data_IF_321741650433
#
_entry.id   IF_321741650433
#
_cell.length_a   1.000
_cell.length_b   1.000
_cell.length_c   1.000
_cell.angle_alpha   90.00
_cell.angle_beta   90.00
_cell.angle_gamma   90.00
#
_symmetry.space_group_name_H-M   'P 1'
#
loop_
_entity.id
_entity.type
_entity.pdbx_description
1 polymer ?
#
# COMPACT_ATOMS: atom_id res chain seq x y z
N UNK A 1 -13.01 23.49 -16.57
CA UNK A 1 -13.00 21.97 -16.78
C UNK A 1 -12.44 21.77 -16.31
N UNK A 2 -12.65 20.13 -15.15
CA UNK A 2 -11.82 19.41 -14.38
C UNK A 2 -10.94 18.56 -15.23
N UNK A 3 -9.70 18.50 -14.66
CA UNK A 3 -8.72 17.39 -15.56
C UNK A 3 -7.69 17.41 -15.00
N UNK A 4 -6.68 16.09 -14.77
CA UNK A 4 -5.60 16.13 -14.31
C UNK A 4 -4.51 16.19 -15.30
N UNK A 5 -3.25 16.91 -15.20
CA UNK A 5 -2.24 17.34 -15.60
C UNK A 5 -0.94 16.19 -16.17
N UNK A 6 -0.86 15.34 -15.80
CA UNK A 6 -0.36 14.31 -15.87
C UNK A 6 -1.26 12.94 -15.10
N UNK A 7 -0.55 11.31 -15.63
CA UNK A 7 -1.15 10.38 -14.60
C UNK A 7 -0.95 10.60 -13.41
N UNK A 8 0.02 10.91 -12.97
CA UNK A 8 0.65 11.16 -11.40
C UNK A 8 -0.68 11.74 -10.57
N UNK A 9 -1.30 12.79 -10.92
CA UNK A 9 -2.64 13.69 -10.19
C UNK A 9 -3.68 12.59 -10.30
N UNK A 10 -3.91 11.17 -10.50
CA UNK A 10 -4.81 10.56 -10.15
C UNK A 10 -4.55 8.99 -9.06
N UNK A 11 -3.39 9.34 -8.71
CA UNK A 11 -3.15 8.81 -7.41
C UNK A 11 -3.95 8.97 -6.31
N UNK A 12 -5.30 9.45 -6.41
CA UNK A 12 -6.22 10.15 -5.03
C UNK A 12 -7.25 9.82 -6.14
N UNK A 13 -8.47 9.93 -5.23
CA UNK A 13 -10.04 10.13 -5.13
C UNK A 13 -10.11 8.74 -5.37
N UNK A 14 -9.42 7.25 -4.88
CA UNK A 14 -10.55 6.32 -4.98
C UNK A 14 -11.71 6.37 -4.46
N UNK A 15 -12.61 4.66 -5.50
CA UNK A 15 -14.16 4.84 -4.94
C UNK A 15 -14.02 4.01 -3.84
N UNK A 16 -15.12 4.72 -3.24
CA UNK A 16 -15.59 4.16 -2.06
C UNK A 16 -16.83 3.48 -2.89
N UNK A 17 -16.74 1.81 -2.75
CA UNK A 17 -17.45 1.25 -3.38
C UNK A 17 -18.38 0.17 -2.08
N UNK A 18 -20.08 0.49 -2.25
CA UNK A 18 -20.51 0.02 -1.26
C UNK A 18 -20.86 -1.84 -1.19
N UNK A 19 -20.44 -2.55 -0.55
CA UNK A 19 -20.75 -4.04 -0.75
C UNK A 19 -21.92 -4.43 -0.63
N UNK A 20 -22.85 -5.42 -1.68
CA UNK A 20 -24.04 -5.85 -1.34
C UNK A 20 -24.11 -7.52 -0.87
N UNK A 21 -23.73 -8.37 -1.80
CA UNK A 21 -23.77 -10.02 -1.81
C UNK A 21 -22.90 -10.75 -0.81
N UNK A 22 -21.60 -9.98 -0.90
CA UNK A 22 -20.49 -10.94 -0.18
C UNK A 22 -20.41 -10.41 1.76
N UNK A 23 -21.58 -9.42 1.98
CA UNK A 23 -21.64 -9.32 3.02
C UNK A 23 -23.03 -9.13 3.49
N UNK A 24 -23.93 -9.56 2.73
CA UNK A 24 -25.38 -9.68 3.12
C UNK A 24 -26.07 -9.98 4.57
N UNK A 25 -25.43 -10.66 5.18
CA UNK A 25 -25.61 -10.79 6.62
C UNK A 25 -25.14 -10.05 7.76
N UNK A 26 -24.37 -9.12 7.05
CA UNK A 26 -24.11 -7.96 8.31
C UNK A 26 -24.75 -6.73 8.30
N UNK A 27 -25.41 -7.21 10.08
CA UNK A 27 -26.73 -5.57 9.36
C UNK A 27 -26.21 -4.26 9.46
N UNK A 28 -24.84 -4.09 9.74
CA UNK A 28 -24.12 -2.75 9.17
C UNK A 28 -24.00 -2.53 7.57
N UNK A 29 -23.64 -1.16 7.46
CA UNK A 29 -23.36 -0.77 5.87
C UNK A 29 -21.81 -1.06 5.84
N UNK A 30 -21.27 -1.66 4.77
CA UNK A 30 -20.12 -2.22 4.44
C UNK A 30 -19.46 -1.49 3.24
N UNK A 31 -18.23 -0.66 3.62
CA UNK A 31 -17.91 -0.11 2.52
C UNK A 31 -16.28 -0.21 1.62
N UNK A 32 -16.19 -0.66 0.53
CA UNK A 32 -14.50 -1.14 0.14
C UNK A 32 -13.97 0.60 -0.14
N UNK A 33 -12.84 1.04 0.38
CA UNK A 33 -12.22 1.51 -0.13
C UNK A 33 -10.95 1.13 -0.92
N UNK A 34 -11.43 1.16 -2.56
CA UNK A 34 -10.70 -0.15 -3.38
C UNK A 34 -9.47 0.81 -3.20
N UNK A 35 -8.11 0.74 -3.35
CA UNK A 35 -7.34 1.12 -3.62
C UNK A 35 -6.37 1.08 -5.08
N UNK A 36 -6.62 -0.19 -5.37
CA UNK A 36 -5.97 -0.80 -6.91
C UNK A 36 -6.76 0.06 -8.13
N UNK A 37 -7.69 0.83 -7.51
CA UNK A 37 -8.00 2.26 -8.44
C UNK A 37 -6.70 2.81 -9.15
N UNK A 38 -5.64 2.96 -7.96
CA UNK A 38 -4.66 4.17 -8.15
C UNK A 38 -3.69 3.80 -9.28
N UNK A 39 -2.73 4.48 -9.60
CA UNK A 39 -1.66 4.65 -11.05
C UNK A 39 -1.50 2.99 -10.95
N UNK A 40 -0.73 1.82 -10.61
CA UNK A 40 -0.15 0.70 -10.67
C UNK A 40 -1.29 -0.17 -10.50
N UNK A 41 -2.37 -0.12 -9.99
CA UNK A 41 -3.21 -0.79 -9.12
C UNK A 41 -3.03 -1.25 -7.72
N UNK A 42 -2.00 -0.40 -6.90
CA UNK A 42 -1.48 -0.89 -6.07
C UNK A 42 -1.51 0.76 -5.08
N UNK A 43 -2.16 0.62 -3.83
CA UNK A 43 -1.85 1.15 -2.73
C UNK A 43 -0.88 2.12 -2.46
N UNK A 44 0.41 1.46 -2.56
CA UNK A 44 1.74 2.32 -2.69
C UNK A 44 2.07 3.23 -3.73
N UNK A 45 1.19 3.24 -4.38
CA UNK A 45 1.12 4.18 -5.18
C UNK A 45 1.28 5.99 -4.46
N UNK A 46 0.94 6.19 -3.96
CA UNK A 46 0.80 7.28 -3.05
C UNK A 46 1.52 7.89 -2.32
N UNK A 47 2.20 6.61 -1.73
CA UNK A 47 3.47 6.77 -1.05
C UNK A 47 4.79 6.93 -1.64
N UNK A 48 4.85 6.03 -2.57
CA UNK A 48 5.61 6.30 -3.62
C UNK A 48 5.86 8.20 -4.22
N UNK A 49 4.63 8.60 -4.75
CA UNK A 49 4.79 9.78 -5.19
C UNK A 49 5.06 10.55 -4.39
N UNK A 50 4.82 10.07 -2.97
CA UNK A 50 4.79 11.91 -1.72
C UNK A 50 6.50 11.05 -1.17
N UNK A 51 7.37 10.36 -1.42
CA UNK A 51 8.44 9.87 -1.15
C UNK A 51 9.57 10.52 -2.58
N UNK A 52 9.29 10.44 -3.66
CA UNK A 52 9.69 11.68 -4.75
C UNK A 52 9.49 13.00 -4.40
N UNK A 53 8.30 13.33 -4.47
CA UNK A 53 7.93 14.58 -3.46
C UNK A 53 8.85 15.41 -3.13
N UNK A 54 9.21 14.88 -1.94
CA UNK A 54 10.02 15.12 -0.53
C UNK A 54 11.05 14.46 -1.02
N UNK A 55 12.08 13.75 -1.85
CA UNK A 55 12.66 13.81 -2.27
C UNK A 55 13.63 14.93 -3.03
N UNK A 56 12.35 15.70 -4.07
CA UNK A 56 12.68 16.80 -4.93
C UNK A 56 12.55 17.83 -3.93
N UNK A 57 11.78 18.01 -2.76
CA UNK A 57 11.85 19.41 -2.54
C UNK A 57 12.84 19.56 -1.07
N UNK A 58 13.27 18.26 -0.12
CA UNK A 58 14.32 18.23 0.49
C UNK A 58 15.88 18.32 -0.41
N UNK A 59 15.90 18.66 -1.82
CA UNK A 59 16.98 18.41 -2.65
C UNK A 59 18.07 17.56 -2.72
N UNK A 60 17.44 16.12 -2.44
CA UNK A 60 18.21 14.94 -2.42
C UNK A 60 18.10 14.25 -4.00
N UNK A 61 16.68 14.41 -4.78
CA UNK A 61 16.82 13.99 -6.07
C UNK A 61 16.51 15.50 -6.86
N UNK A 62 17.89 15.43 -7.91
CA UNK A 62 17.62 16.98 -8.68
C UNK A 62 17.20 16.58 -10.09
N UNK A 63 16.47 17.79 -10.33
CA UNK A 63 15.83 17.44 -12.06
C UNK A 63 17.02 16.37 -12.94
N UNK A 64 16.36 15.48 -13.84
CA UNK A 64 17.41 14.75 -14.24
C UNK A 64 18.26 13.58 -13.46
N UNK A 65 18.02 13.69 -12.16
CA UNK A 65 18.51 13.12 -11.17
C UNK A 65 18.49 10.94 -11.57
N UNK A 66 19.19 10.57 -11.19
CA UNK A 66 18.53 9.04 -10.61
C UNK A 66 18.40 8.55 -9.80
N UNK A 67 17.06 7.50 -9.33
CA UNK A 67 16.08 6.72 -8.87
C UNK A 67 16.76 5.45 -8.29
N UNK A 68 17.49 5.05 -7.34
CA UNK A 68 17.76 3.88 -7.64
C UNK A 68 17.07 3.19 -6.23
N UNK A 69 15.95 1.74 -6.33
CA UNK A 69 15.89 1.44 -6.16
C UNK A 69 16.18 -0.14 -5.93
N UNK A 70 16.36 -0.52 -4.42
CA UNK A 70 16.97 -1.64 -3.76
C UNK A 70 15.92 -2.15 -3.14
N UNK A 71 15.04 -1.97 -3.09
CA UNK A 71 14.17 -2.77 -1.34
C UNK A 71 13.24 -4.06 -2.02
N UNK A 72 13.39 -4.73 -3.16
CA UNK A 72 13.63 -5.79 -3.96
C UNK A 72 11.76 -6.14 -3.87
N UNK A 73 10.86 -4.64 -3.46
CA UNK A 73 9.57 -5.40 -3.72
C UNK A 73 8.76 -4.19 -3.93
N UNK A 74 7.40 -4.21 -4.78
CA UNK A 74 6.28 -4.09 -5.68
C UNK A 74 6.31 -2.25 -6.00
N UNK A 75 7.08 -1.63 -5.33
CA UNK A 75 7.24 -0.13 -5.83
C UNK A 75 7.67 0.35 -7.16
N UNK A 76 8.60 -0.79 -7.75
CA UNK A 76 9.43 -0.43 -8.59
C UNK A 76 8.29 0.18 -9.90
N UNK A 77 7.25 -0.46 -9.84
CA UNK A 77 6.33 0.00 -11.43
C UNK A 77 5.76 1.75 -11.02
N UNK A 78 5.81 1.55 -9.55
CA UNK A 78 5.05 3.12 -9.81
C UNK A 78 6.51 4.05 -9.71
N UNK A 79 7.69 3.85 -9.01
CA UNK A 79 8.54 4.53 -9.26
C UNK A 79 8.94 5.23 -10.75
N UNK A 80 9.10 3.70 -11.16
CA UNK A 80 9.13 4.30 -12.75
C UNK A 80 8.26 4.85 -13.67
N UNK A 81 6.60 4.64 -13.49
CA UNK A 81 6.09 5.77 -13.87
C UNK A 81 6.21 7.51 -13.00
N UNK A 82 6.42 7.28 -12.04
CA UNK A 82 6.62 8.73 -11.56
C UNK A 82 8.72 9.35 -12.54
N UNK A 83 9.11 8.43 -12.24
CA UNK A 83 10.48 8.86 -13.16
C UNK A 83 10.43 8.79 -14.74
N UNK A 84 9.77 8.69 -15.63
CA UNK A 84 9.14 8.85 -16.51
C UNK A 84 8.61 10.04 -16.73
N UNK A 85 7.54 10.16 -16.34
CA UNK A 85 6.64 11.83 -16.11
C UNK A 85 7.48 12.58 -15.17
N UNK A 86 8.45 12.58 -14.50
CA UNK A 86 8.86 13.81 -13.84
C UNK A 86 10.73 13.86 -14.41
N UNK A 87 11.01 13.32 -15.67
CA UNK A 87 12.17 13.24 -15.84
C UNK A 87 13.10 12.56 -15.49
N UNK A 88 13.29 11.38 -14.50
CA UNK A 88 14.45 10.54 -13.58
C UNK A 88 14.86 9.31 -14.44
N UNK A 89 15.85 9.14 -14.24
CA UNK A 89 16.14 7.71 -14.66
C UNK A 89 15.76 7.09 -13.19
N UNK A 90 15.40 5.50 -13.96
CA UNK A 90 14.88 4.67 -12.77
C UNK A 90 16.40 3.28 -12.85
N UNK A 91 17.03 3.12 -11.93
CA UNK A 91 17.34 1.57 -11.40
C UNK A 91 16.94 0.66 -10.63
N UNK A 92 16.44 -0.08 -11.02
CA UNK A 92 16.13 -1.37 -10.00
C UNK A 92 16.58 -2.38 -10.05
N UNK A 93 16.69 -2.55 -8.54
CA UNK A 93 17.64 -4.13 -7.67
C UNK A 93 16.81 -4.79 -7.82
N UNK A 94 16.95 -6.12 -8.28
CA UNK A 94 15.68 -7.43 -8.17
C UNK A 94 16.53 -8.43 -8.18
N UNK A 95 16.41 -9.78 -7.02
CA UNK A 95 16.62 -11.17 -6.86
C UNK A 95 16.38 -11.67 -8.26
N UNK A 96 16.93 -12.45 -8.25
CA UNK A 96 17.23 -14.04 -8.95
C UNK A 96 16.36 -15.21 -8.65
N UNK A 97 15.30 -14.93 -7.35
CA UNK A 97 14.47 -15.08 -7.13
C UNK A 97 12.92 -15.28 -7.88
N UNK A 98 12.76 -13.82 -7.92
CA UNK A 98 11.60 -12.65 -8.15
C UNK A 98 11.10 -13.47 -9.64
N UNK A 99 9.88 -13.65 -10.04
CA UNK A 99 8.98 -13.57 -11.31
C UNK A 99 10.19 -12.89 -12.42
N UNK A 100 10.01 -13.60 -13.46
CA UNK A 100 10.44 -12.64 -14.58
C UNK A 100 9.41 -12.07 -15.05
N UNK A 101 8.79 -12.14 -15.17
CA UNK A 101 7.71 -10.96 -15.19
C UNK A 101 7.98 -9.73 -14.77
N UNK A 102 8.11 -9.84 -13.57
CA UNK A 102 8.42 -8.59 -12.68
C UNK A 102 9.41 -7.59 -13.92
N UNK A 103 10.57 -8.47 -13.86
CA UNK A 103 11.60 -7.90 -14.20
C UNK A 103 11.53 -7.76 -16.12
N UNK A 104 10.55 -8.28 -16.66
CA UNK A 104 10.26 -7.87 -18.21
C UNK A 104 9.48 -6.18 -18.08
N UNK A 105 8.21 -6.24 -17.18
CA UNK A 105 7.32 -5.05 -17.38
C UNK A 105 8.38 -4.12 -16.71
N UNK A 106 9.18 -4.50 -15.56
CA UNK A 106 10.43 -2.80 -15.51
C UNK A 106 11.13 -2.20 -16.21
N UNK A 107 11.41 -3.16 -17.35
CA UNK A 107 12.41 -3.07 -18.28
C UNK A 107 11.58 -2.73 -19.87
N UNK A 108 10.11 -3.38 -19.99
CA UNK A 108 9.59 -2.68 -21.02
C UNK A 108 9.18 -1.66 -20.67
N UNK A 109 8.83 -0.80 -19.59
CA UNK A 109 8.44 0.80 -18.73
C UNK A 109 9.73 1.35 -19.11
N UNK A 110 10.69 1.18 -19.51
CA UNK A 110 11.88 1.92 -19.24
C UNK A 110 12.80 2.14 -18.05
N UNK A 111 12.98 1.35 -16.87
CA UNK A 111 13.71 0.69 -15.90
C UNK A 111 15.01 0.26 -16.04
N UNK A 112 15.90 0.67 -15.79
CA UNK A 112 17.43 -0.19 -15.80
C UNK A 112 17.07 -0.98 -15.00
N UNK A 113 17.05 -2.63 -15.31
CA UNK A 113 16.97 -3.28 -14.15
C UNK A 113 18.02 -4.15 -14.07
N UNK A 114 19.01 -3.99 -12.77
CA UNK A 114 20.17 -4.98 -12.23
C UNK A 114 19.38 -6.28 -11.36
N UNK A 115 19.73 -7.41 -11.90
CA UNK A 115 19.44 -8.82 -11.46
C UNK A 115 20.31 -9.26 -10.12
N UNK A 116 20.58 -9.80 -9.03
CA UNK A 116 21.45 -9.42 -8.04
C UNK A 116 21.14 -11.43 -7.32
N UNK A 117 22.06 -11.41 -6.54
CA UNK A 117 21.59 -13.50 -6.47
C UNK A 117 20.87 -13.31 -4.81
N UNK A 118 20.05 -14.33 -4.70
CA UNK A 118 19.18 -14.54 -3.20
C UNK A 118 19.90 -14.46 -2.34
N UNK A 119 20.61 -15.75 -2.85
CA UNK A 119 21.41 -16.15 -1.03
C UNK A 119 22.60 -15.78 -0.39
N UNK A 120 22.92 -13.88 -0.64
CA UNK A 120 23.70 -13.64 -0.53
C UNK A 120 23.31 -12.36 0.98
N UNK A 121 23.76 -12.94 1.49
CA UNK A 121 23.67 -11.43 3.26
C UNK A 121 23.86 -10.46 3.16
N UNK A 122 23.18 -9.69 3.60
CA UNK A 122 23.05 -7.99 3.42
C UNK A 122 24.42 -7.49 3.23
N UNK A 123 25.19 -7.61 4.06
CA UNK A 123 27.00 -7.64 3.74
C UNK A 123 27.71 -8.00 2.48
N UNK A 124 27.13 -8.79 2.11
CA UNK A 124 27.69 -9.59 0.96
C UNK A 124 27.98 -8.36 -0.41
N UNK A 125 29.07 -8.54 -1.43
CA UNK A 125 28.69 -7.03 -2.29
C UNK A 125 27.93 -7.25 -3.05
N UNK A 126 27.58 -8.77 -3.56
CA UNK A 126 26.10 -9.06 -4.58
C UNK A 126 25.13 -9.25 -4.14
N UNK A 127 24.89 -8.68 -2.64
CA UNK A 127 23.25 -8.28 -2.21
C UNK A 127 22.69 -7.57 -2.72
N UNK A 128 21.53 -7.86 -2.74
CA UNK A 128 20.83 -6.11 -3.69
C UNK A 128 21.17 -4.97 -2.63
N UNK A 129 21.45 -4.86 -1.49
CA UNK A 129 21.32 -3.48 -0.44
C UNK A 129 23.17 -3.69 -1.11
N UNK A 130 24.02 -4.23 -0.70
CA UNK A 130 25.37 -3.83 -1.47
C UNK A 130 25.55 -3.27 -2.61
N UNK A 131 24.59 -3.74 -3.56
CA UNK A 131 24.86 -3.30 -5.24
C UNK A 131 23.76 -1.89 -5.10
N UNK A 132 22.86 -1.72 -4.16
CA UNK A 132 22.20 -0.23 -4.28
C UNK A 132 22.84 1.12 -3.50
N UNK A 133 23.76 0.54 -2.62
CA UNK A 133 24.91 1.31 -1.89
C UNK A 133 25.66 1.83 -2.58
N UNK A 134 26.71 0.82 -3.38
CA UNK A 134 27.75 0.71 -4.55
C UNK A 134 27.15 2.29 -5.61
N UNK A 135 26.17 2.15 -6.19
CA UNK A 135 25.06 2.78 -7.35
C UNK A 135 25.15 4.09 -6.57
N UNK A 136 24.97 4.19 -5.90
CA UNK A 136 24.55 5.70 -4.87
C UNK A 136 25.26 6.54 -4.21
N UNK A 137 27.03 5.33 -4.18
CA UNK A 137 28.14 6.25 -4.46
C UNK A 137 28.87 6.64 -5.41
N UNK A 138 28.69 5.56 -6.63
CA UNK A 138 28.94 5.82 -7.51
C UNK A 138 28.27 6.81 -9.20
N UNK A 139 27.48 6.79 -8.44
CA UNK A 139 26.27 7.77 -9.57
C UNK A 139 25.93 9.26 -8.84
N UNK A 140 26.68 10.37 -9.40
CA UNK A 140 25.65 11.54 -9.13
C UNK A 140 24.66 11.78 -9.16
N UNK A 141 24.07 12.19 -8.33
CA UNK A 141 22.91 12.91 -8.29
C UNK A 141 21.73 11.86 -8.17
N UNK A 142 21.93 10.21 -7.88
CA UNK A 142 21.42 9.59 -7.06
C UNK A 142 20.87 9.67 -6.00
N UNK A 143 19.35 9.14 -5.97
CA UNK A 143 18.65 8.72 -4.71
C UNK A 143 18.28 7.98 -4.51
N UNK A 144 19.15 7.15 -3.54
CA UNK A 144 18.45 5.43 -3.04
C UNK A 144 17.31 5.29 -2.32
N UNK A 145 16.07 5.06 -3.02
CA UNK A 145 14.90 5.08 -2.28
C UNK A 145 15.30 4.26 -0.88
N UNK A 146 14.17 4.39 0.28
CA UNK A 146 14.38 3.73 1.22
C UNK A 146 13.14 3.94 2.36
N UNK A 147 11.86 2.74 1.76
CA UNK A 147 10.73 3.14 2.17
C UNK A 147 10.67 2.96 3.97
N UNK A 148 11.75 2.74 4.66
CA UNK A 148 11.53 2.75 5.84
C UNK A 148 12.00 3.95 6.47
N UNK A 149 12.74 4.81 5.89
CA UNK A 149 12.99 6.16 6.21
C UNK A 149 11.79 7.00 6.21
N UNK A 150 10.92 7.08 5.23
CA UNK A 150 9.67 7.55 4.77
C UNK A 150 8.56 6.75 6.25
N UNK A 151 8.37 5.85 6.51
CA UNK A 151 7.63 5.26 7.30
C UNK A 151 8.09 5.66 8.44
N UNK A 152 9.13 5.88 8.80
CA UNK A 152 9.52 6.29 10.57
C UNK A 152 9.04 7.86 10.65
N UNK A 153 8.70 8.28 9.72
CA UNK A 153 8.23 10.21 9.64
C UNK A 153 7.28 9.70 9.58
N UNK A 154 6.34 9.53 10.24
CA UNK A 154 4.75 9.08 10.96
C UNK A 154 3.95 10.01 10.63
N UNK A 155 4.10 11.48 10.29
CA UNK A 155 3.78 12.96 9.94
C UNK A 155 2.31 12.73 8.86
N UNK A 156 3.15 11.70 7.88
CA UNK A 156 2.08 12.34 6.88
C UNK A 156 0.38 11.69 6.52
N UNK A 157 -0.53 11.88 6.87
CA UNK A 157 -1.71 11.88 6.65
C UNK A 157 -1.72 11.28 5.22
N UNK A 158 -2.09 10.35 4.74
CA UNK A 158 -2.29 9.51 3.73
C UNK A 158 -3.00 10.19 2.65
N UNK A 159 -3.76 11.27 2.20
CA UNK A 159 -5.06 11.37 1.22
C UNK A 159 -6.32 10.81 1.75
N UNK A 160 -6.33 9.18 1.42
CA UNK A 160 -7.04 8.14 1.87
C UNK A 160 -7.74 8.44 3.14
N UNK A 161 -7.14 8.53 4.09
CA UNK A 161 -7.44 8.89 5.70
C UNK A 161 -8.66 10.81 5.34
N UNK A 162 -8.53 11.55 4.37
CA UNK A 162 -9.63 12.74 3.90
C UNK A 162 -10.23 11.85 3.37
N UNK A 163 -9.95 11.15 2.07
CA UNK A 163 -10.80 10.91 1.45
C UNK A 163 -11.77 9.68 2.10
N UNK A 164 -11.91 8.80 2.92
CA UNK A 164 -12.30 8.13 3.81
C UNK A 164 -13.55 8.94 4.82
N UNK A 165 -13.03 9.98 5.35
CA UNK A 165 -13.48 10.82 5.68
C UNK A 165 -14.83 11.65 5.52
N UNK A 166 -14.49 12.31 3.79
CA UNK A 166 -15.06 13.00 3.20
C UNK A 166 -16.61 12.29 2.50
N UNK A 167 -15.76 11.03 1.75
CA UNK A 167 -16.85 10.47 1.34
C UNK A 167 -18.03 9.69 2.04
N UNK A 168 -17.39 9.29 3.30
CA UNK A 168 -18.38 8.73 4.41
C UNK A 168 -19.24 9.95 5.05
N UNK A 169 -19.05 11.63 4.93
CA UNK A 169 -19.36 12.74 5.44
C UNK A 169 -19.29 12.56 7.29
N UNK A 170 -18.24 11.88 7.53
CA UNK A 170 -17.88 11.44 9.11
C UNK A 170 -18.67 10.57 9.55
N UNK A 171 -19.15 9.86 9.05
CA UNK A 171 -20.29 8.60 9.93
C UNK A 171 -19.79 7.08 10.13
N UNK A 172 -18.02 6.83 9.67
CA UNK A 172 -17.45 5.92 9.42
C UNK A 172 -17.65 5.20 11.40
N UNK A 173 -17.29 4.19 11.08
CA UNK A 173 -17.78 3.85 12.81
C UNK A 173 -16.47 2.12 12.65
N UNK A 174 -16.34 2.11 11.77
CA UNK A 174 -15.65 1.30 11.49
C UNK A 174 -14.02 1.16 10.64
N UNK A 175 -12.85 0.98 10.65
CA UNK A 175 -11.96 1.29 9.75
C UNK A 175 -11.19 -0.32 10.40
N UNK A 176 -10.95 -1.53 9.21
CA UNK A 176 -10.62 -2.77 9.11
C UNK A 176 -9.92 -2.50 8.13
N UNK A 177 -8.69 -3.35 7.51
CA UNK A 177 -7.28 -3.57 7.08
C UNK A 177 -6.43 -4.53 7.64
N UNK A 178 -5.79 -4.74 6.41
CA UNK A 178 -4.57 -5.84 6.25
C UNK A 178 -2.97 -4.94 6.93
N UNK A 179 -2.70 -5.52 8.09
CA UNK A 179 -1.91 -5.24 8.79
C UNK A 179 -0.65 -4.92 8.23
N UNK A 180 -0.61 -6.08 7.28
CA UNK A 180 1.01 -6.16 6.41
C UNK A 180 0.95 -4.76 5.65
N UNK A 181 -0.36 -4.59 5.10
CA UNK A 181 0.08 -2.99 4.25
C UNK A 181 -0.04 -1.70 5.69
N UNK A 182 0.60 -1.90 6.64
CA UNK A 182 0.45 -0.54 7.33
C UNK A 182 1.00 0.63 7.10
N UNK A 183 2.07 0.56 6.20
CA UNK A 183 2.20 1.59 5.23
C UNK A 183 1.52 2.86 5.11
N UNK A 184 0.01 2.03 4.74
CA UNK A 184 -0.98 2.53 4.36
C UNK A 184 -2.35 3.51 5.28
N UNK A 185 -1.93 1.59 6.05
CA UNK A 185 -3.89 1.59 7.46
C UNK A 185 -3.21 2.93 8.40
N UNK A 186 -1.89 2.97 8.56
CA UNK A 186 -1.29 3.77 9.87
C UNK A 186 -1.93 4.52 9.95
N UNK A 187 -1.44 5.72 9.44
CA UNK A 187 -1.69 7.16 9.00
C UNK A 187 -3.51 7.45 8.81
N UNK A 188 -4.28 6.33 8.50
CA UNK A 188 -5.35 6.46 8.20
C UNK A 188 -6.05 6.20 9.63
N UNK A 189 -5.69 5.10 10.33
CA UNK A 189 -6.28 4.71 11.98
C UNK A 189 -6.21 6.23 12.58
N UNK A 190 -4.75 6.98 12.67
CA UNK A 190 -4.36 8.02 12.93
C UNK A 190 -5.13 9.15 13.03
N UNK A 191 -5.47 9.78 11.64
CA UNK A 191 -6.35 10.53 11.40
C UNK A 191 -8.08 9.93 11.45
N UNK A 192 -8.50 9.05 11.88
CA UNK A 192 -9.44 9.20 11.70
C UNK A 192 -9.64 9.21 13.50
N UNK A 193 -8.88 8.79 14.35
CA UNK A 193 -8.90 8.45 15.86
C UNK A 193 -9.00 10.22 16.20
N UNK A 194 -8.54 10.86 15.62
CA UNK A 194 -8.16 12.41 16.02
C UNK A 194 -9.49 13.30 15.34
N UNK A 195 -10.34 12.85 14.50
CA UNK A 195 -11.87 13.33 14.36
C UNK A 195 -12.42 12.62 14.99
N UNK A 196 -12.45 10.89 15.52
CA UNK A 196 -13.53 10.59 16.26
C UNK A 196 -12.62 9.91 16.71
N UNK A 197 -12.55 9.78 18.13
CA UNK A 197 -11.42 8.66 18.96
C UNK A 197 -12.71 7.19 19.15
N UNK A 198 -14.02 7.39 19.04
CA UNK A 198 -14.82 6.32 19.04
C UNK A 198 -14.51 5.36 17.89
N UNK A 199 -14.00 5.64 16.98
CA UNK A 199 -14.28 4.92 15.47
C UNK A 199 -13.15 3.95 15.69
N UNK A 200 -13.27 2.57 15.79
CA UNK A 200 -12.93 1.33 15.85
C UNK A 200 -11.93 1.35 15.11
N UNK A 201 -10.69 0.86 15.09
CA UNK A 201 -9.54 0.44 14.40
C UNK A 201 -9.33 -0.74 14.17
N UNK A 202 -9.49 -1.88 13.53
CA UNK A 202 -9.38 -3.12 13.70
C UNK A 202 -8.31 -3.62 12.49
N UNK A 203 -7.46 -4.61 13.03
CA UNK A 203 -6.03 -4.87 12.08
C UNK A 203 -6.51 -6.37 11.52
N UNK A 204 -6.56 -7.14 10.50
CA UNK A 204 -6.47 -8.19 9.88
C UNK A 204 -5.07 -8.81 9.34
N UNK A 205 -4.59 -9.97 10.33
CA UNK A 205 -3.48 -10.34 10.12
C UNK A 205 -3.60 -11.76 8.95
N UNK A 206 -2.91 -12.13 7.94
CA UNK A 206 -2.74 -13.38 7.12
C UNK A 206 -1.91 -14.54 8.00
N UNK A 207 -2.37 -15.49 8.66
CA UNK A 207 -1.59 -16.69 9.64
C UNK A 207 -0.03 -17.03 8.74
N UNK A 208 0.08 -16.76 7.63
CA UNK A 208 1.19 -17.32 6.78
C UNK A 208 2.44 -15.97 7.08
N UNK A 209 1.60 -14.47 7.09
CA UNK A 209 2.45 -13.13 7.13
C UNK A 209 2.54 -12.60 8.72
N UNK A 210 2.42 -13.61 9.82
CA UNK A 210 2.15 -13.07 11.36
C UNK A 210 3.82 -11.86 11.37
N UNK A 211 2.81 -11.30 11.47
CA UNK A 211 4.38 -9.67 12.17
C UNK A 211 4.59 -10.00 13.09
N UNK A 212 5.78 -10.42 13.71
CA UNK A 212 6.51 -10.49 14.81
C UNK A 212 6.34 -9.24 15.90
N UNK A 213 4.99 -8.24 15.60
CA UNK A 213 5.06 -7.25 15.83
C UNK A 213 4.32 -6.81 17.60
N UNK A 214 4.84 -6.62 18.24
CA UNK A 214 4.15 -6.21 19.28
C UNK A 214 3.06 -4.84 19.12
N UNK A 215 1.89 -4.60 19.55
CA UNK A 215 1.70 -3.26 19.54
C UNK A 215 1.89 -2.22 19.61
N UNK A 216 2.97 -2.25 20.20
CA UNK A 216 3.76 -1.24 20.58
C UNK A 216 4.39 -0.48 19.08
N UNK A 217 5.08 -1.50 18.45
CA UNK A 217 5.22 -1.04 17.12
C UNK A 217 3.93 0.16 16.51
N UNK A 218 2.86 0.69 16.76
CA UNK A 218 2.37 1.60 15.62
C UNK A 218 1.53 2.49 16.49
N UNK A 219 1.82 3.83 15.46
CA UNK A 219 1.36 4.97 16.36
C UNK A 219 0.18 5.41 16.89
N UNK A 220 -1.26 4.03 16.81
CA UNK A 220 -2.21 4.00 17.27
C UNK A 220 -2.40 2.28 17.73
N UNK A 221 -3.01 2.83 18.87
CA UNK A 221 -3.79 1.04 19.35
C UNK A 221 -4.59 0.95 18.28
N UNK A 222 -4.55 -0.92 18.12
CA UNK A 222 -5.95 -1.55 17.19
C UNK A 222 -6.57 -1.76 18.66
N UNK A 223 -8.03 -1.31 17.81
CA UNK A 223 -9.37 -1.66 18.73
C UNK A 223 -9.12 -3.16 18.71
N UNK A 224 -8.62 -4.01 17.64
CA UNK A 224 -8.70 -5.54 17.35
C UNK A 224 -7.87 -5.87 16.59
N UNK A 225 -7.39 -7.00 16.75
CA UNK A 225 -6.86 -8.33 15.58
C UNK A 225 -7.43 -9.16 15.56
N UNK A 226 -7.35 -9.82 14.20
CA UNK A 226 -8.42 -10.32 13.62
C UNK A 226 -7.50 -11.32 12.78
N UNK A 227 -7.48 -12.67 12.98
CA UNK A 227 -6.57 -13.58 12.05
C UNK A 227 -7.56 -14.28 11.09
N UNK A 228 -6.77 -14.29 9.92
CA UNK A 228 -7.35 -15.37 9.03
C UNK A 228 -6.65 -16.14 8.32
N UNK A 229 -6.88 -17.07 7.75
CA UNK A 229 -6.30 -18.40 6.63
C UNK A 229 -5.91 -18.08 4.93
N UNK A 230 -4.62 -18.18 4.83
CA UNK A 230 -4.29 -17.99 3.73
C UNK A 230 -5.71 -18.55 2.66
N UNK A 231 -6.64 -19.66 2.64
CA UNK A 231 -7.15 -20.54 1.77
C UNK A 231 -8.64 -19.01 2.27
N UNK A 232 -8.56 -18.72 3.19
CA UNK A 232 -9.87 -18.34 3.57
C UNK A 232 -9.52 -17.02 2.49
N UNK A 233 -8.59 -16.05 2.37
CA UNK A 233 -8.29 -14.96 2.07
C UNK A 233 -9.06 -15.44 0.91
N UNK A 234 -7.86 -16.10 0.08
CA UNK A 234 -7.96 -16.86 -1.62
C UNK A 234 -9.14 -16.98 -1.68
N UNK A 235 -10.19 -17.77 -0.98
CA UNK A 235 -11.54 -17.72 -0.85
C UNK A 235 -12.55 -16.71 -1.49
N UNK A 236 -12.14 -15.55 -0.37
CA UNK A 236 -12.71 -14.13 -0.08
C UNK A 236 -12.30 -13.41 -1.68
N UNK A 237 -11.12 -13.26 -1.99
CA UNK A 237 -10.61 -12.64 -2.53
C UNK A 237 -11.78 -13.40 -3.95
N UNK A 238 -11.57 -14.73 -4.26
CA UNK A 238 -12.73 -14.65 -5.37
C UNK A 238 -14.28 -14.78 -5.01
N UNK A 239 -14.46 -14.49 -4.10
CA UNK A 239 -16.02 -13.86 -3.56
C UNK A 239 -16.09 -12.67 -4.40
N UNK A 240 -15.45 -11.67 -4.22
CA UNK A 240 -15.61 -10.30 -4.25
C UNK A 240 -15.73 -10.53 -5.68
N UNK A 241 -14.88 -10.66 -6.53
CA UNK A 241 -14.63 -10.95 -7.80
C UNK A 241 -16.05 -11.32 -8.55
N UNK A 242 -16.47 -12.54 -8.25
CA UNK A 242 -17.63 -12.99 -8.50
C UNK A 242 -18.84 -12.81 -8.01
N UNK A 243 -19.13 -11.97 -7.00
CA UNK A 243 -20.23 -11.60 -6.28
C UNK A 243 -20.50 -9.46 -6.39
N UNK A 244 -19.38 -9.12 -6.60
CA UNK A 244 -19.24 -7.86 -6.40
C UNK A 244 -18.55 -7.09 -7.66
N UNK A 245 -17.94 -8.18 -8.53
CA UNK A 245 -16.88 -7.48 -9.56
C UNK A 245 -16.03 -6.50 -9.43
N UNK A 246 -15.08 -6.64 -7.95
CA UNK A 246 -14.04 -6.41 -7.54
C UNK A 246 -12.93 -7.33 -7.55
N UNK A 247 -12.04 -7.10 -8.71
CA UNK A 247 -10.89 -7.77 -8.40
C UNK A 247 -10.20 -7.37 -7.70
N UNK A 248 -9.91 -8.08 -7.03
CA UNK A 248 -9.11 -7.68 -5.70
C UNK A 248 -7.95 -8.68 -5.62
N UNK A 249 -6.59 -8.80 -5.21
CA UNK A 249 -6.08 -9.49 -4.36
C UNK A 249 -6.22 -10.28 -3.03
N UNK A 250 -5.19 -11.14 -2.33
CA UNK A 250 -5.70 -12.10 -1.15
C UNK A 250 -5.05 -10.85 0.01
N UNK A 251 -4.57 -9.65 0.05
CA UNK A 251 -4.81 -9.24 1.20
C UNK A 251 -6.15 -8.46 1.16
N UNK A 252 -6.53 -7.99 0.03
CA UNK A 252 -8.39 -7.71 0.31
C UNK A 252 -9.55 -8.62 0.49
N UNK A 253 -8.92 -9.80 0.02
CA UNK A 253 -9.74 -11.07 0.56
C UNK A 253 -9.53 -11.14 1.94
N UNK A 254 -8.57 -10.92 2.60
CA UNK A 254 -8.48 -11.58 4.08
C UNK A 254 -8.76 -10.47 4.92
N UNK A 255 -9.32 -8.88 4.25
CA UNK A 255 -10.24 -8.25 5.20
C UNK A 255 -11.45 -8.12 5.03
N UNK A 256 -11.89 -8.63 3.65
CA UNK A 256 -13.21 -9.53 3.60
C UNK A 256 -13.73 -10.48 4.72
N UNK A 257 -13.11 -10.98 4.45
CA UNK A 257 -13.13 -12.86 5.82
C UNK A 257 -13.01 -12.13 6.91
N UNK A 258 -12.14 -11.58 7.69
CA UNK A 258 -12.25 -10.32 8.83
C UNK A 258 -13.09 -9.60 9.40
N UNK A 259 -13.89 -9.29 8.24
CA UNK A 259 -14.96 -8.74 8.71
C UNK A 259 -16.46 -9.23 8.54
N UNK A 260 -16.56 -10.54 7.83
CA UNK A 260 -17.32 -11.80 8.28
C UNK A 260 -17.22 -12.28 9.45
N UNK A 261 -16.01 -12.79 9.83
CA UNK A 261 -15.83 -13.46 11.37
C UNK A 261 -16.84 -12.60 12.40
N UNK A 262 -16.73 -10.98 12.22
CA UNK A 262 -17.32 -10.09 13.04
C UNK A 262 -18.19 -10.10 12.35
N UNK A 263 -19.17 -10.71 11.79
CA UNK A 263 -20.64 -9.98 11.45
C UNK A 263 -21.76 -9.87 12.51
N UNK A 264 -21.35 -10.93 13.46
CA UNK A 264 -22.47 -10.67 14.79
C UNK A 264 -22.30 -9.64 15.41
N UNK A 265 -21.06 -8.87 15.23
CA UNK A 265 -20.66 -7.52 16.64
C UNK A 265 -21.07 -6.86 15.96
N UNK A 266 -21.66 -6.37 14.24
CA UNK A 266 -22.23 -5.31 14.02
C UNK A 266 -23.19 -4.77 13.98
N UNK A 267 -23.56 -3.37 14.34
CA UNK A 267 -25.11 -2.66 14.42
C UNK A 267 -25.63 -2.34 13.22
N UNK A 268 -26.91 -2.38 13.22
CA UNK A 268 -27.61 -1.33 11.93
C UNK A 268 -27.17 0.03 11.33
N UNK A 269 -26.70 0.77 12.75
CA UNK A 269 -26.09 2.12 12.33
C UNK A 269 -24.79 2.05 11.98
N UNK A 270 -24.04 0.81 12.16
CA UNK A 270 -22.35 0.84 11.66
C UNK A 270 -22.43 1.10 10.24
N UNK A 271 -20.94 2.21 10.12
CA UNK A 271 -20.49 2.41 8.51
C UNK A 271 -19.24 1.64 8.95
N UNK A 272 -18.56 0.68 8.21
CA UNK A 272 -17.75 -0.44 8.39
C UNK A 272 -17.16 0.17 6.65
N UNK A 273 -15.73 0.66 6.48
CA UNK A 273 -14.92 0.38 5.30
C UNK A 273 -13.86 -0.17 5.89
N UNK A 274 -13.90 -1.37 4.79
CA UNK A 274 -12.62 -2.12 4.68
C UNK A 274 -11.33 -1.34 3.29
N UNK A 275 -10.56 -1.61 3.52
CA UNK A 275 -8.91 -0.80 2.69
C UNK A 275 -8.67 -2.30 1.64
N UNK A 276 -8.90 -2.20 0.88
CA UNK A 276 -8.82 -2.86 -0.52
C UNK A 276 -7.22 -2.94 -1.07
N UNK A 277 -5.69 -2.68 -0.76
CA UNK A 277 -5.09 -2.85 -1.17
C UNK A 277 -4.28 -2.72 -2.66
N UNK A 278 -5.13 -4.03 -3.45
CA UNK A 278 -4.40 -4.74 -4.55
C UNK A 278 -5.64 -5.57 -4.88
#
# INVERSE_FOLDING_TARGET
MQYSKNILDTARQTPLIKLNKVVAEISGAVFAKVENFNLVNFAKDRMILKMVEEAESNGNLKPGGTIIDGTLQDIGLGLALAANVKGYQLICIISDTQPKEKTDILRAIGAKVIVCKTDAEATHPDSCFSISKKLSEEITDSWSVNPMDYLSNRTHYEQSDIEIWEQTKGKITHLVFDINAVEISSGVGQFLKEKNPNIKILGIEIESLKRNATQENEPYSLDGLIQVSEEDALLCSKELTLKEGIVAGKSSGAVLNGVLQLQQQFKPDDVIVVVFND
#
